data_IF_587731229391
#
_entry.id   IF_587731229391
#
_cell.length_a   1.000
_cell.length_b   1.000
_cell.length_c   1.000
_cell.angle_alpha   90.00
_cell.angle_beta   90.00
_cell.angle_gamma   90.00
#
_symmetry.space_group_name_H-M   'P 1'
#
loop_
_entity.id
_entity.type
_entity.pdbx_description
1 polymer ?
#
# COMPACT_ATOMS: atom_id res chain seq x y z
N UNK A 1 11.61 -15.95 9.20
CA UNK A 1 10.87 -16.13 8.67
C UNK A 1 10.23 -17.01 8.92
N UNK A 2 10.97 -18.68 8.81
CA UNK A 2 10.33 -19.19 8.19
C UNK A 2 9.29 -20.36 9.84
N UNK A 3 10.06 -19.84 10.68
CA UNK A 3 9.94 -20.60 12.26
C UNK A 3 8.34 -19.48 12.99
N UNK A 4 7.98 -18.44 12.22
CA UNK A 4 6.53 -17.90 12.50
C UNK A 4 5.60 -18.22 11.29
N UNK A 5 5.83 -18.72 10.51
CA UNK A 5 5.52 -19.07 9.35
C UNK A 5 4.84 -20.84 8.81
N UNK A 6 6.04 -21.33 9.74
CA UNK A 6 5.32 -22.76 10.32
C UNK A 6 3.81 -22.70 10.94
N UNK A 7 2.77 -23.96 10.68
CA UNK A 7 1.87 -23.74 11.09
C UNK A 7 2.00 -23.93 12.68
N UNK A 8 2.98 -23.56 13.08
CA UNK A 8 3.07 -23.56 14.88
C UNK A 8 1.63 -22.85 15.22
N UNK A 9 1.17 -23.05 16.15
CA UNK A 9 0.55 -22.45 17.11
C UNK A 9 1.18 -21.41 18.02
N UNK A 10 0.54 -19.50 17.78
CA UNK A 10 1.25 -18.90 18.89
C UNK A 10 1.55 -18.71 19.91
N UNK A 11 1.11 -19.78 20.58
CA UNK A 11 1.08 -19.88 22.04
C UNK A 11 2.51 -20.83 22.60
N UNK A 12 2.92 -21.25 21.15
CA UNK A 12 3.96 -22.28 21.89
C UNK A 12 5.49 -21.43 21.52
N UNK A 13 5.30 -19.74 20.48
CA UNK A 13 6.57 -18.86 20.43
C UNK A 13 7.33 -18.72 21.36
N UNK A 14 6.69 -18.39 22.57
CA UNK A 14 7.67 -18.26 23.87
C UNK A 14 9.09 -18.06 23.70
N UNK A 15 9.39 -19.25 23.50
CA UNK A 15 10.62 -20.15 23.80
C UNK A 15 11.65 -19.32 22.45
N UNK A 16 10.99 -19.04 21.19
CA UNK A 16 11.51 -18.34 19.91
C UNK A 16 12.00 -16.84 20.22
N UNK A 17 10.89 -16.08 20.64
CA UNK A 17 11.21 -15.07 21.36
C UNK A 17 12.39 -14.22 22.41
N UNK A 18 12.42 -15.71 23.26
CA UNK A 18 13.75 -15.56 24.35
C UNK A 18 15.15 -15.97 23.40
N UNK A 19 14.82 -16.85 22.80
CA UNK A 19 16.26 -17.25 22.02
C UNK A 19 16.54 -15.50 20.94
N UNK A 20 15.62 -15.06 20.42
CA UNK A 20 15.69 -14.20 19.68
C UNK A 20 15.95 -12.61 20.05
N UNK A 21 15.66 -12.30 21.70
CA UNK A 21 15.82 -11.59 22.35
C UNK A 21 17.57 -11.85 22.61
N UNK A 22 18.46 -13.20 23.25
CA UNK A 22 19.37 -13.25 23.33
C UNK A 22 20.20 -13.29 22.32
N UNK A 23 19.99 -13.35 20.93
CA UNK A 23 20.68 -13.66 19.37
C UNK A 23 20.81 -12.36 19.45
N UNK A 24 19.95 -11.49 19.25
CA UNK A 24 20.10 -9.90 19.00
C UNK A 24 21.07 -9.32 20.13
N UNK A 25 20.89 -9.33 21.44
CA UNK A 25 22.18 -9.41 22.66
C UNK A 25 23.39 -9.76 22.26
N UNK A 26 23.55 -10.89 21.36
CA UNK A 26 24.70 -11.42 21.27
C UNK A 26 25.83 -10.93 20.53
N UNK A 27 24.84 -10.01 19.47
CA UNK A 27 25.80 -9.99 17.87
C UNK A 27 25.59 -8.22 18.53
N UNK A 28 24.76 -7.58 19.06
CA UNK A 28 25.32 -6.45 19.73
C UNK A 28 26.34 -6.18 20.43
N UNK A 29 26.78 -7.35 20.97
CA UNK A 29 27.79 -7.37 22.02
C UNK A 29 29.55 -7.43 21.35
N UNK A 30 28.83 -8.52 20.09
CA UNK A 30 29.93 -8.74 19.16
C UNK A 30 29.53 -8.15 18.12
N UNK A 31 29.69 -7.21 17.48
CA UNK A 31 29.04 -7.05 15.38
C UNK A 31 30.01 -7.83 14.60
N UNK A 32 30.96 -8.28 15.18
CA UNK A 32 31.98 -8.94 14.40
C UNK A 32 31.56 -10.45 13.69
N UNK A 33 30.37 -10.97 14.80
CA UNK A 33 29.64 -12.47 14.32
C UNK A 33 29.17 -12.17 12.67
N UNK A 34 28.99 -11.13 12.45
CA UNK A 34 28.49 -10.45 10.95
C UNK A 34 29.84 -9.69 10.02
N UNK A 35 30.58 -8.88 10.72
CA UNK A 35 31.16 -8.21 9.54
C UNK A 35 32.60 -9.03 9.98
N UNK A 36 32.82 -9.53 10.66
CA UNK A 36 34.22 -10.34 10.76
C UNK A 36 34.62 -11.21 9.80
N UNK A 37 36.10 -11.95 9.34
CA UNK A 37 36.31 -12.91 8.37
C UNK A 37 35.94 -14.12 8.52
N UNK A 38 35.46 -14.22 9.91
CA UNK A 38 35.33 -15.80 10.73
C UNK A 38 34.10 -15.47 11.02
N UNK A 39 33.18 -15.17 10.30
CA UNK A 39 31.80 -14.87 10.25
C UNK A 39 31.40 -16.40 10.24
N UNK A 40 30.49 -16.79 11.15
CA UNK A 40 30.28 -18.58 11.11
C UNK A 40 28.52 -18.76 11.26
N UNK A 41 28.06 -19.07 10.63
CA UNK A 41 26.32 -19.54 10.27
C UNK A 41 25.62 -20.29 11.87
N UNK A 42 27.01 -20.26 13.10
CA UNK A 42 26.49 -21.05 14.16
C UNK A 42 26.23 -19.96 14.77
N UNK A 43 27.06 -18.59 14.67
CA UNK A 43 26.94 -17.69 15.75
C UNK A 43 26.11 -16.36 14.58
N UNK A 44 26.11 -16.59 13.69
CA UNK A 44 25.59 -15.33 12.97
C UNK A 44 23.68 -15.54 12.16
N UNK A 45 23.47 -16.83 12.70
CA UNK A 45 21.87 -16.74 12.34
C UNK A 45 21.25 -17.70 13.55
N UNK A 46 19.95 -16.88 13.62
CA UNK A 46 19.07 -16.99 14.74
C UNK A 46 19.01 -18.73 15.54
N UNK A 47 18.63 -19.43 14.15
CA UNK A 47 18.67 -21.01 14.30
C UNK A 47 19.76 -21.97 14.15
N UNK A 48 20.91 -20.75 14.28
CA UNK A 48 22.57 -21.66 13.89
C UNK A 48 22.49 -22.67 12.58
N UNK A 49 21.69 -22.34 11.48
CA UNK A 49 21.40 -22.93 10.75
C UNK A 49 22.70 -22.98 9.12
N UNK A 50 23.15 -23.21 8.51
CA UNK A 50 23.81 -22.89 7.29
C UNK A 50 23.21 -21.46 6.51
N UNK A 51 23.40 -20.68 6.28
CA UNK A 51 23.35 -19.96 5.13
C UNK A 51 23.10 -20.39 3.94
N UNK A 52 21.84 -20.05 3.45
CA UNK A 52 21.41 -20.68 2.13
C UNK A 52 22.29 -19.96 1.14
N UNK A 53 22.16 -19.78 -0.40
CA UNK A 53 23.16 -19.56 -1.59
C UNK A 53 23.11 -17.90 -0.92
N UNK A 54 22.03 -17.38 -1.52
CA UNK A 54 21.84 -16.14 -1.26
C UNK A 54 22.34 -15.32 0.20
N UNK A 55 22.51 -15.67 1.10
CA UNK A 55 22.64 -15.12 2.30
C UNK A 55 24.12 -15.42 2.39
N UNK A 56 24.89 -16.46 2.18
CA UNK A 56 26.21 -16.36 1.72
C UNK A 56 26.59 -15.31 1.21
N UNK A 57 26.52 -14.90 0.10
CA UNK A 57 26.31 -13.55 -0.83
C UNK A 57 26.55 -12.19 -0.24
N UNK A 58 25.28 -12.50 0.73
CA UNK A 58 25.30 -11.15 1.24
C UNK A 58 26.35 -10.79 2.56
N UNK A 59 26.39 -12.16 2.87
CA UNK A 59 27.52 -11.85 4.33
C UNK A 59 29.07 -11.90 3.52
N UNK A 60 29.45 -12.20 2.18
CA UNK A 60 30.52 -11.82 1.54
C UNK A 60 30.96 -10.54 1.53
N UNK A 61 29.53 -9.93 0.54
CA UNK A 61 29.87 -8.79 0.13
C UNK A 61 29.82 -7.41 1.34
N UNK A 62 28.96 -8.04 3.11
CA UNK A 62 29.48 -7.38 3.86
C UNK A 62 30.94 -7.13 4.18
N UNK A 63 31.50 -8.45 4.26
CA UNK A 63 32.81 -8.59 4.46
C UNK A 63 33.62 -7.95 3.76
N UNK A 64 32.90 -8.00 2.69
CA UNK A 64 34.42 -7.34 1.39
C UNK A 64 34.08 -5.99 1.45
N UNK A 65 33.10 -5.06 2.30
CA UNK A 65 32.70 -3.48 2.16
C UNK A 65 32.75 -3.45 3.36
N UNK A 66 32.72 -4.16 4.80
CA UNK A 66 33.45 -3.36 5.69
C UNK A 66 34.08 -2.41 6.44
N UNK A 67 35.51 -2.63 5.38
CA UNK A 67 36.47 -2.04 5.58
C UNK A 67 36.50 -0.52 4.77
N UNK A 68 35.53 -0.24 4.05
CA UNK A 68 35.33 1.11 3.50
C UNK A 68 34.19 1.95 4.55
N UNK A 69 33.59 1.13 5.53
CA UNK A 69 32.47 1.91 6.32
C UNK A 69 33.29 1.43 7.83
N UNK A 70 33.98 2.93 8.24
CA UNK A 70 34.82 2.88 9.59
C UNK A 70 33.28 2.38 10.90
N UNK A 71 32.37 3.04 10.84
CA UNK A 71 31.09 2.66 11.61
C UNK A 71 30.09 1.82 11.14
N UNK A 72 30.52 1.30 10.61
CA UNK A 72 29.49 -0.14 10.32
C UNK A 72 28.65 -0.89 11.63
N UNK A 73 29.99 -1.12 12.14
CA UNK A 73 29.49 -1.81 13.50
C UNK A 73 28.98 -0.71 14.28
N UNK A 74 29.20 0.33 14.63
CA UNK A 74 28.56 1.23 15.63
C UNK A 74 27.03 1.40 15.18
N UNK A 75 26.77 1.55 14.02
CA UNK A 75 25.28 1.20 13.60
C UNK A 75 24.93 -0.03 13.32
N UNK A 76 25.66 -0.76 13.57
CA UNK A 76 24.56 -2.23 13.36
C UNK A 76 24.63 -2.53 15.39
N UNK A 77 24.93 -1.95 16.38
CA UNK A 77 25.23 -2.40 17.51
C UNK A 77 23.84 -0.95 17.91
N UNK A 78 23.60 -0.11 17.32
CA UNK A 78 22.35 1.06 17.35
C UNK A 78 21.23 0.47 17.11
N UNK A 79 21.65 -0.41 15.61
CA UNK A 79 19.93 -0.76 15.19
C UNK A 79 19.63 -2.34 15.91
N UNK A 80 20.74 -2.71 16.42
CA UNK A 80 20.76 -3.98 16.71
C UNK A 80 19.90 -3.76 18.58
N UNK A 81 20.44 -2.80 19.21
CA UNK A 81 19.81 -2.38 20.74
C UNK A 81 18.55 -2.24 20.52
N UNK A 82 18.47 -0.98 19.91
CA UNK A 82 16.51 -0.49 18.94
C UNK A 82 15.98 -1.84 18.68
N UNK A 83 15.75 -2.58 17.89
CA UNK A 83 15.59 -3.81 17.60
C UNK A 83 14.92 -4.93 18.50
N UNK A 84 16.47 -5.02 19.49
CA UNK A 84 16.03 -5.45 20.70
C UNK A 84 15.01 -4.76 21.69
N UNK A 85 15.30 -4.02 22.22
CA UNK A 85 14.49 -3.14 22.94
C UNK A 85 12.88 -2.71 22.32
N UNK A 86 12.58 -2.93 21.20
CA UNK A 86 10.94 -2.94 20.29
C UNK A 86 10.62 -4.60 20.28
N UNK A 87 11.48 -5.65 19.52
CA UNK A 87 10.85 -7.06 19.92
C UNK A 87 10.98 -7.39 21.47
N UNK A 88 11.61 -7.21 22.38
CA UNK A 88 11.31 -7.73 24.19
C UNK A 88 10.05 -6.50 24.53
N UNK A 89 10.32 -5.32 24.19
CA UNK A 89 8.93 -4.50 25.09
C UNK A 89 7.91 -4.24 24.68
N UNK A 90 7.76 -4.85 23.24
CA UNK A 90 6.48 -3.97 22.56
C UNK A 90 5.72 -5.43 21.43
N UNK A 91 6.75 -6.11 20.81
CA UNK A 91 6.18 -7.05 19.74
C UNK A 91 6.04 -8.85 20.95
N UNK A 92 6.75 -8.71 22.03
CA UNK A 92 6.39 -10.28 22.49
C UNK A 92 5.82 -10.26 24.45
N UNK A 93 5.38 -8.82 24.80
CA UNK A 93 4.77 -8.41 26.08
C UNK A 93 3.95 -9.93 26.07
N UNK A 94 3.32 -10.19 25.46
CA UNK A 94 2.14 -11.43 25.49
C UNK A 94 3.25 -12.86 25.92
N UNK A 95 4.56 -12.75 26.03
CA UNK A 95 5.93 -14.01 26.01
C UNK A 95 5.92 -13.70 27.33
N UNK A 96 5.86 -12.68 28.00
CA UNK A 96 6.92 -12.02 29.57
C UNK A 96 6.42 -13.60 30.30
N UNK A 97 7.44 -13.76 31.17
CA UNK A 97 7.96 -14.49 32.20
C UNK A 97 6.16 -14.19 33.44
N UNK A 98 5.38 -15.31 34.01
CA UNK A 98 4.15 -14.87 34.54
C UNK A 98 3.07 -13.88 33.85
N UNK A 99 3.21 -13.84 32.36
CA UNK A 99 2.31 -13.29 31.51
C UNK A 99 0.55 -14.68 31.32
N UNK A 100 -0.17 -13.88 30.60
CA UNK A 100 -1.06 -14.73 30.40
C UNK A 100 -1.05 -15.55 29.54
N UNK A 101 -0.31 -15.96 28.41
CA UNK A 101 0.30 -17.01 27.72
C UNK A 101 1.20 -17.87 28.99
N UNK A 102 1.97 -17.27 29.86
CA UNK A 102 2.84 -18.04 30.31
C UNK A 102 1.88 -18.95 31.95
N UNK A 103 0.98 -18.38 32.56
CA UNK A 103 0.32 -19.19 33.04
C UNK A 103 -0.71 -20.25 32.77
N UNK A 104 -0.96 -20.29 31.11
CA UNK A 104 -1.96 -20.98 30.73
C UNK A 104 -1.18 -22.68 31.32
N UNK A 105 -1.98 -23.74 31.46
CA UNK A 105 -1.97 -24.89 31.79
C UNK A 105 -1.68 -26.00 30.19
N UNK A 106 -1.15 -26.84 30.48
CA UNK A 106 -0.90 -27.38 29.72
C UNK A 106 -1.95 -27.96 28.59
N UNK A 107 -3.01 -28.07 29.27
CA UNK A 107 -4.81 -28.43 28.47
C UNK A 107 -4.87 -27.06 28.41
N UNK A 108 -4.92 -26.50 28.61
CA UNK A 108 -5.82 -24.97 27.75
C UNK A 108 -4.78 -24.39 26.90
N UNK A 109 -3.12 -24.58 26.76
CA UNK A 109 -2.72 -24.66 25.69
C UNK A 109 -2.89 -25.75 24.45
N UNK A 110 -3.49 -26.67 24.68
CA UNK A 110 -3.81 -27.60 24.18
C UNK A 110 -4.91 -27.61 23.15
N UNK A 111 -6.21 -27.01 23.71
CA UNK A 111 -7.24 -26.46 23.57
C UNK A 111 -7.08 -25.14 22.48
N UNK A 112 -6.39 -24.63 23.06
CA UNK A 112 -6.65 -22.89 22.74
C UNK A 112 -5.35 -22.68 21.68
N UNK A 113 -6.20 -22.10 20.01
CA UNK A 113 -5.40 -22.56 18.68
C UNK A 113 -5.33 -21.13 18.47
N UNK A 114 -4.04 -20.19 18.29
CA UNK A 114 -4.03 -18.80 17.79
C UNK A 114 -3.14 -18.55 16.64
N UNK A 115 -3.41 -18.26 15.37
CA UNK A 115 -2.42 -17.92 14.34
C UNK A 115 -1.88 -16.90 14.57
N UNK A 116 0.06 -17.68 14.25
CA UNK A 116 1.05 -16.69 14.36
C UNK A 116 1.61 -15.86 13.72
N UNK A 117 0.50 -15.17 12.40
CA UNK A 117 0.02 -13.81 11.95
C UNK A 117 -1.15 -13.86 11.67
N UNK A 118 -1.06 -12.74 12.47
CA UNK A 118 -2.64 -11.60 12.75
C UNK A 118 -3.01 -11.10 11.31
N UNK A 119 -2.23 -11.77 9.65
CA UNK A 119 -2.48 -11.79 8.51
C UNK A 119 -3.26 -12.77 8.25
N UNK A 120 -4.12 -13.24 8.82
CA UNK A 120 -5.31 -14.09 7.88
C UNK A 120 -6.34 -13.19 6.78
N UNK A 121 -6.30 -12.24 6.50
CA UNK A 121 -6.89 -11.64 5.42
C UNK A 121 -6.11 -11.38 4.36
N UNK A 122 -4.73 -11.18 4.08
CA UNK A 122 -3.72 -10.50 3.54
C UNK A 122 -2.88 -11.93 2.66
N UNK A 123 -3.66 -13.02 3.95
CA UNK A 123 -2.89 -14.80 3.50
C UNK A 123 -3.96 -15.05 2.97
N UNK A 124 -5.55 -15.00 2.93
CA UNK A 124 -6.36 -15.54 2.21
C UNK A 124 -6.30 -14.92 0.56
N UNK A 125 -6.39 -13.75 1.00
CA UNK A 125 -6.56 -13.04 -0.43
C UNK A 125 -5.04 -12.86 -1.55
N UNK A 126 -4.29 -13.15 -0.74
CA UNK A 126 -2.94 -13.83 -1.34
C UNK A 126 -2.91 -14.73 -1.93
N UNK A 127 -3.50 -15.81 -1.30
CA UNK A 127 -3.43 -17.20 -1.40
C UNK A 127 -4.76 -17.35 -2.44
N UNK A 128 -5.62 -17.03 -2.91
CA UNK A 128 -6.37 -17.00 -3.66
C UNK A 128 -5.73 -16.12 -5.08
N UNK A 129 -5.34 -15.11 -5.26
CA UNK A 129 -4.85 -14.32 -6.25
C UNK A 129 -3.72 -15.19 -6.54
N UNK A 130 -2.71 -16.15 -6.08
CA UNK A 130 -2.08 -16.85 -6.23
C UNK A 130 -2.67 -17.93 -7.49
N UNK A 131 -3.72 -18.93 -6.40
CA UNK A 131 -4.46 -19.54 -7.13
C UNK A 131 -5.08 -19.84 -8.24
N UNK A 132 -5.35 -18.39 -8.64
CA UNK A 132 -6.15 -17.80 -9.66
C UNK A 132 -4.97 -17.87 -10.37
N UNK A 133 -3.81 -17.23 -10.20
CA UNK A 133 -2.68 -17.02 -11.41
C UNK A 133 -2.75 -18.58 -12.07
N UNK A 134 -2.40 -19.65 -11.23
CA UNK A 134 -1.69 -21.04 -11.43
C UNK A 134 -2.87 -21.55 -12.12
N UNK A 135 -4.53 -21.74 -11.67
CA UNK A 135 -5.80 -21.87 -12.01
C UNK A 135 -6.84 -20.86 -12.19
N UNK A 136 -6.30 -20.34 -13.31
CA UNK A 136 -7.55 -19.18 -13.80
C UNK A 136 -9.13 -19.93 -13.98
N UNK A 137 -9.21 -20.92 -14.12
CA UNK A 137 -10.79 -21.42 -14.49
C UNK A 137 -11.30 -22.34 -13.04
N UNK A 138 -10.27 -22.08 -11.79
CA UNK A 138 -11.06 -22.38 -10.60
C UNK A 138 -11.87 -21.51 -10.24
N UNK A 139 -13.22 -21.88 -9.88
CA UNK A 139 -14.40 -21.56 -9.11
C UNK A 139 -13.80 -21.13 -7.56
N UNK A 140 -14.59 -19.90 -6.88
CA UNK A 140 -14.22 -19.71 -5.81
C UNK A 140 -14.56 -20.44 -4.75
N UNK A 141 -15.59 -21.68 -5.34
CA UNK A 141 -16.39 -22.11 -4.09
C UNK A 141 -15.13 -23.76 -4.19
N UNK A 142 -14.51 -23.99 -5.68
CA UNK A 142 -13.38 -24.87 -5.23
C UNK A 142 -12.22 -24.88 -4.49
N UNK A 143 -11.79 -23.00 -4.83
CA UNK A 143 -10.52 -22.72 -3.60
C UNK A 143 -10.52 -22.66 -2.59
N UNK A 144 -12.16 -22.03 -2.44
CA UNK A 144 -12.04 -22.50 -0.60
C UNK A 144 -12.11 -23.77 -0.18
N UNK A 145 -13.17 -24.64 -0.59
CA UNK A 145 -13.37 -26.32 -1.06
C UNK A 145 -11.79 -26.34 -0.40
N UNK A 146 -11.09 -26.52 -1.40
CA UNK A 146 -9.73 -27.40 -1.23
C UNK A 146 -8.85 -26.15 -0.59
N UNK A 147 -9.08 -25.21 -0.16
CA UNK A 147 -8.09 -24.38 0.51
C UNK A 147 -8.09 -25.16 2.03
N UNK A 148 -9.69 -24.53 2.83
CA UNK A 148 -10.05 -25.37 3.99
C UNK A 148 -9.79 -27.17 4.09
N UNK A 149 -10.01 -27.87 3.05
CA UNK A 149 -9.70 -29.10 3.25
C UNK A 149 -8.07 -29.65 3.55
N UNK A 150 -7.73 -28.29 2.98
CA UNK A 150 -5.95 -28.63 3.03
C UNK A 150 -5.32 -28.32 4.25
N UNK A 151 -6.48 -26.99 4.95
CA UNK A 151 -6.19 -26.39 6.56
C UNK A 151 -6.58 -26.88 7.59
N UNK A 152 -7.28 -27.53 7.40
CA UNK A 152 -8.05 -28.56 8.46
C UNK A 152 -7.84 -30.24 8.19
N UNK A 153 -7.06 -30.45 7.14
CA UNK A 153 -6.91 -31.90 6.88
C UNK A 153 -7.81 -32.41 6.94
N UNK A 154 -8.71 -32.22 6.42
CA UNK A 154 -9.53 -33.22 6.25
C UNK A 154 -9.78 -35.00 5.23
N UNK A 155 -9.07 -34.54 4.52
CA UNK A 155 -8.57 -35.37 3.63
C UNK A 155 -8.19 -37.01 4.29
N UNK A 156 -7.24 -36.89 5.58
CA UNK A 156 -7.44 -38.28 6.89
C UNK A 156 -8.59 -38.76 7.21
N UNK A 157 -9.47 -37.29 7.32
CA UNK A 157 -10.83 -37.83 7.63
C UNK A 157 -11.76 -38.62 6.60
N UNK A 158 -11.63 -37.99 5.89
CA UNK A 158 -12.24 -38.73 4.68
C UNK A 158 -11.83 -40.11 4.27
N UNK A 159 -10.54 -40.32 4.55
CA UNK A 159 -9.86 -41.60 4.34
C UNK A 159 -10.77 -42.52 5.39
N UNK A 160 -10.77 -42.34 6.61
CA UNK A 160 -11.31 -42.75 7.44
C UNK A 160 -12.73 -43.46 7.82
N UNK A 161 -13.18 -42.45 7.78
CA UNK A 161 -14.79 -42.16 8.01
C UNK A 161 -15.40 -42.05 6.98
N UNK A 162 -15.46 -42.18 5.86
CA UNK A 162 -16.26 -42.30 4.56
C UNK A 162 -15.76 -43.08 3.14
N UNK A 163 -15.10 -44.34 4.01
CA UNK A 163 -15.09 -45.49 3.15
C UNK A 163 -16.12 -46.92 2.55
N UNK A 164 -17.49 -46.18 3.24
CA UNK A 164 -18.91 -46.98 2.40
C UNK A 164 -19.19 -46.78 1.39
N UNK A 165 -19.35 -47.87 0.25
CA UNK A 165 -19.91 -47.07 -0.82
C UNK A 165 -21.64 -46.27 -0.57
N UNK A 166 -21.77 -46.33 0.54
CA UNK A 166 -23.23 -45.95 1.04
C UNK A 166 -23.07 -44.22 1.08
N UNK A 167 -21.74 -43.61 2.16
CA UNK A 167 -21.05 -42.73 1.98
C UNK A 167 -20.64 -42.34 0.78
N UNK A 168 -20.11 -42.58 -0.55
CA UNK A 168 -20.00 -42.16 -1.63
C UNK A 168 -21.07 -41.90 -2.44
N UNK A 169 -21.92 -42.90 -2.53
CA UNK A 169 -23.25 -42.04 -3.10
C UNK A 169 -24.27 -41.29 -2.40
N UNK A 170 -24.01 -40.97 -1.30
CA UNK A 170 -24.36 -39.96 -0.65
C UNK A 170 -23.77 -38.24 -0.94
N UNK A 171 -22.14 -38.56 -0.80
CA UNK A 171 -22.10 -37.58 -1.45
C UNK A 171 -22.05 -37.03 -3.06
N UNK A 172 -22.13 -37.95 -3.87
CA UNK A 172 -22.24 -37.54 -5.04
C UNK A 172 -23.46 -37.35 -5.63
N UNK A 173 -24.94 -37.62 -4.38
CA UNK A 173 -26.32 -36.95 -4.66
C UNK A 173 -26.05 -35.35 -3.50
N UNK A 174 -25.34 -35.74 -3.04
CA UNK A 174 -25.01 -33.78 -2.37
C UNK A 174 -24.38 -32.80 -3.38
N UNK A 175 -23.21 -33.42 -3.92
CA UNK A 175 -22.64 -33.06 -5.35
C UNK A 175 -23.88 -32.24 -6.24
N UNK A 176 -24.46 -32.88 -6.67
CA UNK A 176 -25.22 -33.09 -7.78
C UNK A 176 -26.38 -32.16 -7.99
N UNK A 177 -26.74 -31.81 -6.20
CA UNK A 177 -27.55 -31.40 -5.94
C UNK A 177 -26.79 -29.46 -5.51
N UNK A 178 -25.64 -29.38 -5.08
CA UNK A 178 -25.17 -28.44 -4.99
C UNK A 178 -25.09 -27.54 -6.68
N UNK A 179 -24.17 -29.04 -7.68
CA UNK A 179 -23.87 -27.89 -8.99
C UNK A 179 -25.38 -27.43 -9.75
N UNK A 180 -26.65 -28.18 -9.01
CA UNK A 180 -27.68 -28.08 -9.92
C UNK A 180 -28.30 -26.47 -8.88
N UNK A 181 -28.14 -26.24 -7.87
CA UNK A 181 -28.02 -24.63 -7.53
C UNK A 181 -27.25 -23.76 -8.44
N UNK A 182 -26.56 -23.82 -9.11
CA UNK A 182 -26.17 -23.19 -10.04
C UNK A 182 -25.26 -21.80 -9.32
N UNK A 183 -24.61 -21.66 -7.82
CA UNK A 183 -24.54 -20.91 -6.80
C UNK A 183 -23.18 -20.24 -7.53
N UNK A 184 -22.13 -20.51 -8.47
CA UNK A 184 -21.58 -19.83 -9.12
C UNK A 184 -21.94 -18.91 -9.91
N UNK A 185 -22.96 -19.83 -11.10
CA UNK A 185 -23.03 -18.90 -11.98
C UNK A 185 -23.66 -17.40 -11.30
N UNK A 186 -24.55 -17.39 -10.14
CA UNK A 186 -25.31 -16.42 -9.37
C UNK A 186 -24.61 -15.07 -8.90
N UNK A 187 -23.53 -15.94 -8.46
CA UNK A 187 -22.19 -15.46 -7.75
C UNK A 187 -21.40 -14.55 -9.07
N UNK A 188 -20.90 -14.91 -10.03
CA UNK A 188 -20.95 -14.67 -11.44
C UNK A 188 -21.53 -13.13 -12.20
N UNK A 189 -22.82 -13.66 -12.49
CA UNK A 189 -23.90 -12.58 -12.78
C UNK A 189 -24.05 -11.33 -11.76
N UNK A 190 -23.74 -11.53 -10.20
CA UNK A 190 -23.90 -10.53 -9.46
C UNK A 190 -22.58 -9.64 -9.46
N UNK A 191 -21.25 -10.42 -9.79
CA UNK A 191 -20.51 -9.37 -9.99
C UNK A 191 -20.13 -8.89 -11.06
N UNK A 192 -20.40 -9.28 -12.31
CA UNK A 192 -20.50 -8.65 -13.84
C UNK A 192 -21.62 -7.31 -13.24
N UNK A 193 -22.69 -7.38 -12.95
CA UNK A 193 -23.72 -6.60 -12.71
C UNK A 193 -23.28 -5.20 -12.09
N UNK A 194 -22.32 -5.58 -10.28
CA UNK A 194 -21.44 -4.79 -9.90
C UNK A 194 -20.90 -4.13 -10.39
N UNK A 195 -19.88 -4.77 -11.26
CA UNK A 195 -18.50 -4.28 -12.24
C UNK A 195 -19.43 -3.51 -13.07
N UNK A 196 -20.34 -3.52 -14.14
CA UNK A 196 -21.18 -2.99 -15.08
C UNK A 196 -21.17 -1.64 -14.32
N UNK A 197 -22.03 -1.56 -13.10
CA UNK A 197 -22.72 -0.36 -12.35
C UNK A 197 -21.74 0.62 -11.95
N UNK A 198 -20.51 0.28 -11.76
CA UNK A 198 -19.13 0.53 -11.49
C UNK A 198 -18.32 1.57 -12.46
N UNK A 199 -18.47 0.70 -13.36
CA UNK A 199 -17.81 0.80 -14.59
C UNK A 199 -18.57 2.60 -15.67
N UNK A 200 -20.10 2.32 -15.41
CA UNK A 200 -21.29 3.20 -15.40
C UNK A 200 -20.90 4.78 -14.88
N UNK A 201 -20.75 4.32 -13.55
CA UNK A 201 -20.24 5.09 -12.05
C UNK A 201 -18.99 6.25 -13.07
N UNK A 202 -17.97 5.29 -12.97
CA UNK A 202 -16.73 5.74 -13.39
C UNK A 202 -16.60 7.11 -14.94
N UNK A 203 -17.57 6.56 -15.74
CA UNK A 203 -17.54 6.89 -17.27
C UNK A 203 -18.69 8.48 -16.98
N UNK A 204 -19.33 8.47 -16.04
CA UNK A 204 -20.02 9.47 -15.36
C UNK A 204 -19.29 10.57 -14.75
N UNK A 205 -18.21 10.23 -13.82
CA UNK A 205 -17.66 11.15 -12.90
C UNK A 205 -16.22 11.11 -14.22
N UNK A 206 -15.89 10.52 -15.16
CA UNK A 206 -15.24 10.95 -15.79
C UNK A 206 -15.51 11.91 -16.73
N UNK A 207 -16.83 11.74 -17.17
CA UNK A 207 -17.54 12.87 -18.56
C UNK A 207 -17.58 14.05 -17.75
N UNK A 208 -18.12 14.54 -16.27
CA UNK A 208 -17.92 15.75 -15.29
C UNK A 208 -16.45 16.14 -15.37
N UNK A 209 -15.59 15.09 -15.11
CA UNK A 209 -14.29 15.70 -15.30
C UNK A 209 -13.69 16.73 -16.41
N UNK A 210 -14.18 15.59 -17.38
CA UNK A 210 -13.92 16.15 -18.96
C UNK A 210 -14.58 17.56 -19.23
N UNK A 211 -16.05 17.66 -18.59
CA UNK A 211 -16.65 19.30 -18.86
C UNK A 211 -16.44 19.97 -18.15
N UNK A 212 -15.74 20.16 -17.21
CA UNK A 212 -15.34 20.90 -16.35
C UNK A 212 -13.85 21.04 -16.61
N UNK A 213 -12.99 20.37 -17.28
CA UNK A 213 -11.94 20.65 -17.59
C UNK A 213 -11.65 21.40 -18.96
N UNK A 214 -12.44 21.46 -20.09
CA UNK A 214 -12.94 22.06 -20.93
C UNK A 214 -14.03 23.30 -20.70
N UNK A 215 -14.33 22.99 -19.62
CA UNK A 215 -14.95 24.82 -19.18
C UNK A 215 -13.89 25.25 -18.31
N UNK A 216 -13.23 24.87 -17.73
CA UNK A 216 -11.86 25.80 -17.58
C UNK A 216 -10.89 26.23 -18.71
N UNK A 217 -10.86 25.46 -19.54
CA UNK A 217 -9.92 25.37 -20.70
C UNK A 217 -10.59 26.57 -21.42
N UNK A 218 -11.96 26.93 -21.85
CA UNK A 218 -12.54 27.36 -22.64
C UNK A 218 -12.72 28.94 -22.07
N UNK A 219 -12.74 29.21 -20.79
CA UNK A 219 -12.74 30.36 -19.91
C UNK A 219 -11.42 31.15 -19.87
N UNK A 220 -9.97 30.15 -19.82
CA UNK A 220 -8.78 30.44 -19.93
C UNK A 220 -9.11 31.61 -20.88
N UNK A 221 -9.28 30.52 -22.06
CA UNK A 221 -9.35 30.91 -23.48
C UNK A 221 -9.76 32.43 -24.06
N UNK A 222 -11.51 32.37 -23.45
CA UNK A 222 -11.35 33.37 -23.51
C UNK A 222 -10.99 34.89 -23.22
N UNK A 223 -10.46 34.25 -21.57
CA UNK A 223 -9.67 35.59 -21.06
C UNK A 223 -8.93 36.40 -21.69
N UNK A 224 -8.03 35.11 -21.86
CA UNK A 224 -6.76 35.63 -22.88
C UNK A 224 -6.69 36.70 -24.09
N UNK A 225 -7.86 36.46 -24.65
CA UNK A 225 -8.38 37.71 -25.93
C UNK A 225 -8.77 39.01 -24.80
N UNK A 226 -8.76 39.19 -24.05
CA UNK A 226 -9.48 40.41 -23.45
C UNK A 226 -8.46 40.31 -21.89
N UNK A 227 -7.57 40.21 -22.01
CA UNK A 227 -6.29 40.74 -21.17
C UNK A 227 -5.99 42.22 -20.96
N UNK A 228 -6.39 42.63 -19.12
CA UNK A 228 -6.52 43.88 -18.89
C UNK A 228 -4.68 43.96 -18.09
N UNK A 229 -4.08 44.73 -18.84
CA UNK A 229 -2.82 45.05 -18.51
C UNK A 229 -2.42 46.05 -18.07
N UNK A 230 -3.41 47.71 -18.16
CA UNK A 230 -3.26 48.70 -17.81
C UNK A 230 -3.30 48.71 -16.17
N UNK A 231 -2.51 48.95 -14.95
CA UNK A 231 -2.97 49.75 -13.96
C UNK A 231 -4.32 49.77 -13.03
N UNK A 232 -4.81 51.55 -14.16
CA UNK A 232 -5.75 51.94 -13.80
C UNK A 232 -7.34 51.15 -14.15
N UNK A 233 -6.98 49.90 -15.14
CA UNK A 233 -8.07 49.67 -15.32
C UNK A 233 -8.33 48.28 -14.74
N UNK A 234 -7.31 47.69 -14.26
CA UNK A 234 -7.24 46.46 -12.75
C UNK A 234 -7.79 46.79 -11.46
N UNK A 235 -7.15 48.00 -11.63
CA UNK A 235 -8.04 48.41 -10.20
C UNK A 235 -9.84 48.52 -10.26
N UNK A 236 -10.21 48.65 -11.29
CA UNK A 236 -11.46 49.04 -11.64
C UNK A 236 -12.25 47.42 -11.61
N UNK A 237 -11.79 46.13 -11.79
CA UNK A 237 -11.79 45.15 -11.82
C UNK A 237 -12.80 44.69 -10.72
N UNK A 238 -14.02 43.87 -11.33
CA UNK A 238 -14.31 43.00 -10.18
C UNK A 238 -13.37 41.97 -9.08
N UNK A 239 -14.12 41.47 -8.04
CA UNK A 239 -13.62 40.28 -8.10
C UNK A 239 -13.62 38.92 -8.71
N UNK A 240 -14.52 38.62 -9.39
CA UNK A 240 -15.10 37.65 -10.82
C UNK A 240 -13.86 37.19 -11.70
N UNK A 241 -13.83 39.07 -12.15
CA UNK A 241 -12.58 39.14 -13.15
C UNK A 241 -11.14 39.28 -13.28
N UNK A 242 -11.26 39.72 -11.47
CA UNK A 242 -9.66 39.79 -11.02
C UNK A 242 -8.79 38.17 -10.92
N UNK A 243 -9.92 37.28 -10.62
CA UNK A 243 -9.68 35.88 -10.26
C UNK A 243 -9.45 35.15 -11.96
N UNK A 244 -10.43 35.66 -12.67
CA UNK A 244 -10.29 34.92 -14.49
C UNK A 244 -8.69 35.80 -14.57
N UNK A 245 -8.37 36.32 -14.88
CA UNK A 245 -7.23 37.36 -15.35
C UNK A 245 -5.91 36.52 -14.34
N UNK A 246 -6.23 36.25 -13.25
CA UNK A 246 -5.38 35.66 -12.22
C UNK A 246 -5.23 33.84 -12.59
N UNK A 247 -6.27 33.28 -13.22
CA UNK A 247 -6.32 32.17 -13.50
C UNK A 247 -5.35 31.88 -14.47
N UNK A 248 -5.89 32.92 -15.73
CA UNK A 248 -4.93 33.00 -17.09
C UNK A 248 -3.28 33.16 -17.03
N UNK A 249 -3.13 33.73 -16.31
CA UNK A 249 -1.96 34.39 -15.55
C UNK A 249 -1.16 33.30 -14.76
N UNK A 250 -1.86 32.60 -13.96
CA UNK A 250 -1.21 31.09 -13.42
C UNK A 250 -1.12 30.14 -14.65
N UNK A 251 -2.27 29.76 -15.32
CA UNK A 251 -1.87 28.53 -16.43
C UNK A 251 -0.65 28.82 -17.24
N UNK A 252 -0.62 30.10 -17.92
CA UNK A 252 0.47 30.81 -18.87
C UNK A 252 1.89 30.70 -17.89
N UNK A 253 1.82 31.17 -16.56
CA UNK A 253 3.31 31.00 -15.87
C UNK A 253 3.69 29.94 -15.34
N UNK A 254 2.66 29.00 -14.92
CA UNK A 254 3.02 27.76 -14.77
C UNK A 254 3.67 26.56 -16.20
N UNK A 255 3.45 27.10 -17.26
CA UNK A 255 4.03 26.98 -18.44
C UNK A 255 5.25 26.88 -18.60
N UNK A 256 6.11 27.80 -17.87
CA UNK A 256 7.48 28.42 -18.42
C UNK A 256 8.54 27.83 -16.89
N UNK A 257 9.27 26.98 -17.25
CA UNK A 257 10.37 26.32 -16.43
C UNK A 257 11.28 27.38 -16.10
N UNK A 258 11.51 26.96 -14.24
CA UNK A 258 12.13 27.96 -13.73
C UNK A 258 11.87 29.05 -13.27
N UNK A 259 10.84 29.11 -13.26
CA UNK A 259 10.09 31.11 -12.55
C UNK A 259 10.08 30.79 -11.35
N UNK A 260 10.68 31.47 -10.78
CA UNK A 260 11.08 31.65 -9.11
C UNK A 260 9.87 32.12 -8.17
N UNK A 261 8.91 32.74 -8.90
CA UNK A 261 7.23 33.28 -8.28
C UNK A 261 6.66 33.54 -8.90
N UNK A 262 5.60 32.47 -8.66
CA UNK A 262 4.18 32.67 -9.08
C UNK A 262 3.16 32.89 -8.81
N UNK A 263 2.28 33.00 -9.66
CA UNK A 263 0.72 33.48 -9.13
C UNK A 263 0.44 32.40 -8.25
N UNK A 264 0.07 32.86 -6.72
CA UNK A 264 -0.54 32.44 -5.57
C UNK A 264 -2.08 31.49 -5.95
N UNK A 265 -2.26 30.37 -5.51
CA UNK A 265 -3.64 29.79 -5.15
C UNK A 265 -4.53 31.13 -4.75
N UNK A 266 -5.83 31.03 -5.26
CA UNK A 266 -6.55 32.09 -4.93
C UNK A 266 -6.91 31.99 -3.25
N UNK A 267 -7.18 30.84 -2.86
CA UNK A 267 -7.60 30.76 -1.29
C UNK A 267 -5.98 31.58 -0.13
N UNK A 268 -4.97 31.72 -0.84
CA UNK A 268 -3.79 32.43 -0.55
C UNK A 268 -4.51 33.99 -0.16
N UNK A 269 -5.16 34.54 -1.52
CA UNK A 269 -5.77 35.85 -1.46
C UNK A 269 -6.66 36.43 -0.70
N UNK A 270 -7.11 36.32 -0.01
CA UNK A 270 -8.14 36.56 0.64
C UNK A 270 -9.02 38.21 0.74
N UNK A 271 -8.63 38.90 0.67
CA UNK A 271 -9.07 40.36 0.26
C UNK A 271 -9.35 40.63 -1.20
N UNK A 272 -10.05 41.39 -1.99
CA UNK A 272 -9.73 42.12 -3.15
C UNK A 272 -8.72 42.90 -3.43
N UNK A 273 -7.68 43.52 -2.60
CA UNK A 273 -6.89 44.40 -2.70
C UNK A 273 -5.18 43.17 -2.84
N UNK A 274 -5.66 42.50 -2.33
CA UNK A 274 -4.51 41.01 -2.30
C UNK A 274 -3.89 40.74 -3.68
N UNK A 275 -5.39 40.26 -4.36
CA UNK A 275 -5.63 39.72 -5.50
C UNK A 275 -5.55 41.17 -6.80
N UNK A 276 -5.26 42.46 -6.12
CA UNK A 276 -5.40 43.46 -7.36
C UNK A 276 -3.15 43.99 -7.23
N UNK A 277 -3.04 43.47 -6.42
CA UNK A 277 -1.57 43.78 -5.88
C UNK A 277 -0.94 42.23 -6.85
N UNK A 278 -1.47 40.93 -6.71
CA UNK A 278 -0.89 40.05 -7.19
C UNK A 278 -1.26 40.00 -9.41
N UNK A 279 -2.31 40.89 -9.48
CA UNK A 279 -2.32 40.64 -10.50
C UNK A 279 -1.30 41.66 -11.22
N UNK A 280 -1.63 42.90 -10.36
CA UNK A 280 -0.55 43.68 -11.19
C UNK A 280 1.52 42.87 -11.39
N UNK A 281 1.64 42.38 -10.00
CA UNK A 281 2.89 41.91 -9.94
C UNK A 281 3.09 41.00 -11.31
N UNK A 282 1.81 40.25 -11.71
CA UNK A 282 1.57 38.96 -12.48
C UNK A 282 1.65 39.79 -14.23
N UNK A 283 1.19 40.82 -14.36
CA UNK A 283 1.29 41.98 -15.40
C UNK A 283 2.64 42.22 -16.07
N UNK A 284 2.93 43.22 -14.83
CA UNK A 284 4.52 43.33 -14.60
C UNK A 284 5.42 42.03 -15.26
N UNK A 285 4.96 40.94 -14.87
CA UNK A 285 6.02 39.77 -15.27
C UNK A 285 5.67 39.13 -17.00
N UNK A 286 4.34 39.07 -17.25
CA UNK A 286 4.11 39.15 -18.30
C UNK A 286 4.74 40.39 -19.37
N UNK A 287 4.70 41.12 -18.79
CA UNK A 287 5.38 42.27 -19.91
C UNK A 287 6.87 42.31 -20.10
N UNK A 288 7.68 41.94 -18.61
CA UNK A 288 9.15 41.76 -19.17
C UNK A 288 9.68 40.27 -19.99
N UNK A 289 8.69 39.47 -19.84
CA UNK A 289 8.88 38.08 -20.43
C UNK A 289 8.25 38.25 -21.88
N UNK A 290 7.98 39.57 -22.10
CA UNK A 290 8.10 39.77 -23.86
C UNK A 290 6.71 39.32 -24.19
N UNK A 291 5.18 40.19 -23.72
CA UNK A 291 4.53 40.14 -24.21
C UNK A 291 4.13 40.77 -25.49
N UNK A 292 4.63 40.08 -26.46
CA UNK A 292 4.44 40.19 -27.88
C UNK A 292 5.38 39.44 -28.92
N UNK A 293 5.44 38.14 -29.12
CA UNK A 293 5.91 37.78 -30.46
C UNK A 293 4.95 36.32 -30.55
N UNK A 294 4.42 36.08 -31.93
CA UNK A 294 3.96 34.90 -32.08
C UNK A 294 4.47 33.64 -31.97
N UNK A 295 3.88 32.66 -30.86
CA UNK A 295 3.75 31.06 -30.73
C UNK A 295 3.13 31.12 -29.69
N UNK A 296 2.42 30.15 -30.13
CA UNK A 296 1.79 28.51 -31.31
C UNK A 296 0.96 28.14 -31.00
N UNK A 297 -0.13 28.83 -32.01
CA UNK A 297 -1.22 27.82 -32.70
C UNK A 297 -0.35 26.32 -33.29
N UNK A 298 -1.15 25.46 -32.49
CA UNK A 298 -0.96 23.99 -32.33
C UNK A 298 0.39 23.38 -31.09
N UNK A 299 0.48 23.27 -29.82
CA UNK A 299 0.65 22.24 -29.10
C UNK A 299 -0.53 21.71 -28.10
N UNK A 300 -1.08 21.09 -28.34
CA UNK A 300 -1.77 20.92 -26.97
C UNK A 300 -1.29 19.58 -26.71
N UNK A 301 -0.31 19.69 -25.91
CA UNK A 301 0.53 18.62 -25.32
C UNK A 301 -0.55 18.10 -24.20
N UNK A 302 -1.02 16.65 -24.58
CA UNK A 302 -1.72 16.17 -23.10
C UNK A 302 -0.34 15.83 -21.99
N UNK A 303 -0.34 17.14 -21.02
CA UNK A 303 0.60 16.90 -19.94
C UNK A 303 -1.09 15.94 -19.06
N UNK A 304 -0.19 14.46 -19.49
CA UNK A 304 -0.41 14.06 -17.80
C UNK A 304 0.31 14.10 -16.37
N UNK A 305 -0.86 15.49 -16.14
CA UNK A 305 -0.90 15.10 -14.93
C UNK A 305 -0.52 13.91 -13.76
N UNK A 306 0.17 13.89 -12.83
CA UNK A 306 0.29 12.85 -11.99
C UNK A 306 -1.03 12.30 -11.54
N UNK A 307 -0.81 10.73 -11.72
CA UNK A 307 -2.37 10.39 -10.98
C UNK A 307 -1.92 10.47 -9.55
N UNK A 308 -3.33 11.38 -9.06
CA UNK A 308 -3.32 11.73 -7.74
C UNK A 308 -4.12 10.24 -7.29
N UNK A 309 -2.73 9.14 -6.52
CA UNK A 309 -2.98 8.19 -6.59
C UNK A 309 -3.39 8.20 -4.49
N UNK A 310 -3.96 10.15 -4.32
CA UNK A 310 -4.17 9.44 -2.63
C UNK A 310 -5.20 9.84 -2.39
N UNK A 311 -6.70 9.74 -2.61
CA UNK A 311 -7.62 9.52 -2.35
C UNK A 311 -8.30 8.58 -1.77
N UNK A 312 -7.69 7.89 -0.91
CA UNK A 312 -8.20 6.87 -0.40
C UNK A 312 -8.51 6.81 1.06
N UNK A 313 -8.84 7.81 1.22
CA UNK A 313 -9.84 8.69 2.58
C UNK A 313 -11.05 7.85 2.77
N UNK A 314 -11.39 6.71 3.91
CA UNK A 314 -12.13 5.99 4.57
C UNK A 314 -13.72 6.92 4.58
N UNK A 315 -14.51 6.11 3.65
CA UNK A 315 -16.18 6.16 4.22
C UNK A 315 -15.99 4.23 4.53
N UNK A 316 -15.51 4.44 6.17
CA UNK A 316 -16.25 3.15 7.22
C UNK A 316 -16.31 4.21 8.30
N UNK A 317 -17.75 5.00 8.20
CA UNK A 317 -18.73 4.84 9.71
C UNK A 317 -20.30 5.67 9.05
N UNK A 318 -20.93 4.50 8.86
CA UNK A 318 -22.38 4.65 8.90
C UNK A 318 -23.22 3.65 8.70
N UNK A 319 -23.54 2.20 9.52
CA UNK A 319 -24.42 1.57 9.60
C UNK A 319 -24.35 0.31 10.50
N UNK A 320 -24.58 1.34 11.87
CA UNK A 320 -25.25 0.52 13.15
C UNK A 320 -26.09 0.82 13.48
N UNK A 321 -27.90 0.14 12.79
CA UNK A 321 -28.96 0.30 13.87
C UNK A 321 -29.45 -1.30 13.47
#
# INVERSE_FOLDING_TARGET
MKHVRSRDNLVHLGPFFEKKGVFLKSIAAKPSLWTGVDASHKHGTLDGKEWDPWGLRVMRTIQSQAKEYPDLDNALVAFLEGAHTAFTERFSDEFIKGGALDRLTDEERAELFFSTTNDVNEGALGSWRLGQRHRPAETIHKFNASFVSTRNDTEEFHREKLSEEEDERYLHKIAREKDASKLQKQIKDAQMRADAEKVAENHQKDAKRQEKRQNKATAITETGKQLVLEDALIDTLNVTDLNRQLDWHRDNENSIPGLQEKVPLKTHMGKKADRVRELKRAVERYQVFGGSSSVVAEDVRMVEEPKDDDALESDYEDNMV
#
